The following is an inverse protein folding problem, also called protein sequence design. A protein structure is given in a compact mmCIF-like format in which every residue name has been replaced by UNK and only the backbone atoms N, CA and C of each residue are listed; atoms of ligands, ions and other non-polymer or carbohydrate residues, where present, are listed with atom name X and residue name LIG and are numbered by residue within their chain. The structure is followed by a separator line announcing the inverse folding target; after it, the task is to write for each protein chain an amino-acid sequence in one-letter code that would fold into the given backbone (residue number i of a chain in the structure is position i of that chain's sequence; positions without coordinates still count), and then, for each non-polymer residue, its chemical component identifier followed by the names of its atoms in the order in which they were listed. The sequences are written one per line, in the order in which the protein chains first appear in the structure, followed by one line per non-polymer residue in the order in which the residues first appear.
data_IF_144277164717
#
_entry.id   IF_144277164717
#
_cell.length_a   1.000
_cell.length_b   1.000
_cell.length_c   1.000
_cell.angle_alpha   90.00
_cell.angle_beta   90.00
_cell.angle_gamma   90.00
#
_symmetry.space_group_name_H-M   'P 1'
#
loop_
_entity.id
_entity.type
_entity.pdbx_description
1 polymer ?
#
# COMPACT_ATOMS: atom_id res chain seq x y z
N UNK A 1 -19.75 12.18 -12.24
CA UNK A 1 -20.25 10.87 -12.04
C UNK A 1 -19.94 10.48 -10.70
N UNK A 2 -20.21 10.47 -9.75
CA UNK A 2 -19.75 10.22 -7.76
C UNK A 2 -20.66 9.08 -7.59
N UNK A 3 -21.84 8.54 -7.99
CA UNK A 3 -22.25 7.32 -7.79
C UNK A 3 -22.13 6.19 -8.27
N UNK A 4 -21.61 6.33 -9.50
CA UNK A 4 -21.29 5.27 -10.59
C UNK A 4 -19.98 5.07 -9.77
N UNK A 5 -18.41 5.93 -10.35
CA UNK A 5 -16.93 5.87 -9.51
C UNK A 5 -17.00 5.12 -8.33
N UNK A 6 -17.73 5.85 -6.97
CA UNK A 6 -18.05 4.90 -5.75
C UNK A 6 -17.97 3.98 -6.11
N UNK A 7 -19.16 3.31 -6.47
CA UNK A 7 -19.29 2.07 -6.52
C UNK A 7 -18.09 1.07 -7.27
N UNK A 8 -17.97 1.68 -8.52
CA UNK A 8 -16.44 0.88 -9.08
C UNK A 8 -15.44 1.04 -8.14
N UNK A 9 -15.17 1.91 -7.66
CA UNK A 9 -13.69 1.90 -6.76
C UNK A 9 -13.79 1.02 -5.60
N UNK A 10 -15.22 1.17 -5.03
CA UNK A 10 -15.42 0.25 -3.57
C UNK A 10 -15.50 -1.05 -3.96
N UNK A 11 -16.04 -1.47 -5.24
CA UNK A 11 -16.00 -3.29 -5.26
C UNK A 11 -14.50 -3.69 -5.45
N UNK A 12 -13.73 -3.02 -6.61
CA UNK A 12 -12.25 -3.31 -6.05
C UNK A 12 -11.53 -3.30 -5.21
N UNK A 13 -11.62 -2.61 -4.21
CA UNK A 13 -11.00 -2.07 -3.06
C UNK A 13 -11.30 -2.95 -1.72
N UNK A 14 -12.89 -3.33 -1.73
CA UNK A 14 -13.23 -3.86 -0.85
C UNK A 14 -12.38 -5.59 -0.16
N UNK A 15 -11.87 -6.31 -1.18
CA UNK A 15 -11.20 -7.31 -0.70
C UNK A 15 -9.94 -7.10 0.10
N UNK A 16 -9.14 -6.11 -0.53
CA UNK A 16 -8.25 -5.76 -0.08
C UNK A 16 -8.58 -4.98 1.59
N UNK A 17 -9.10 -4.48 1.96
CA UNK A 17 -9.85 -3.87 3.04
C UNK A 17 -10.20 -4.79 3.97
N UNK A 18 -10.59 -6.00 3.22
CA UNK A 18 -10.70 -7.08 4.48
C UNK A 18 -9.68 -7.75 5.00
N UNK A 19 -8.97 -7.93 3.76
CA UNK A 19 -7.43 -8.67 3.84
C UNK A 19 -6.86 -7.88 5.17
N UNK A 20 -6.48 -6.60 4.85
CA UNK A 20 -6.20 -5.39 5.75
C UNK A 20 -6.52 -5.48 7.18
N UNK A 21 -8.27 -5.37 7.39
CA UNK A 21 -9.10 -5.55 8.59
C UNK A 21 -8.74 -6.90 9.30
N UNK A 22 -8.74 -7.83 8.74
CA UNK A 22 -8.51 -9.62 9.39
C UNK A 22 -6.83 -9.78 9.79
N UNK A 23 -5.45 -9.00 9.01
CA UNK A 23 -4.49 -9.56 9.00
C UNK A 23 -3.45 -7.93 9.55
N UNK A 24 -3.96 -6.99 9.51
CA UNK A 24 -3.00 -5.74 9.74
C UNK A 24 -2.29 -6.09 8.53
N UNK A 25 -0.60 -5.87 8.97
CA UNK A 25 0.34 -5.77 8.25
C UNK A 25 0.89 -6.60 7.74
N UNK A 26 0.44 -8.05 8.33
CA UNK A 26 0.36 -9.48 7.59
C UNK A 26 0.21 -9.55 6.45
N UNK A 27 -0.93 -9.15 6.27
CA UNK A 27 -1.43 -8.98 4.59
C UNK A 27 -0.74 -8.06 4.03
N UNK A 28 0.16 -6.89 3.77
CA UNK A 28 0.67 -6.39 3.24
C UNK A 28 2.35 -6.78 2.51
N UNK A 29 2.91 -7.58 3.75
CA UNK A 29 4.25 -8.85 3.73
C UNK A 29 3.69 -9.54 2.92
N UNK A 30 2.60 -10.48 2.39
CA UNK A 30 2.45 -11.97 1.92
C UNK A 30 1.72 -11.40 0.69
N UNK A 31 1.15 -10.31 0.45
CA UNK A 31 0.13 -9.83 -0.95
C UNK A 31 1.37 -8.66 -1.53
N UNK A 32 1.67 -9.48 -2.76
CA UNK A 32 2.71 -8.60 -3.60
C UNK A 32 2.16 -7.48 -3.83
N UNK A 33 0.78 -7.02 -4.79
CA UNK A 33 -0.39 -6.25 -4.87
C UNK A 33 -0.69 -5.01 -3.88
N UNK A 34 -0.83 -5.40 -2.71
CA UNK A 34 -0.83 -4.61 -0.96
C UNK A 34 0.85 -3.96 -0.81
N UNK A 35 1.36 -4.54 -1.29
CA UNK A 35 2.93 -4.37 -1.11
C UNK A 35 3.55 -3.50 -1.40
N UNK A 36 3.18 -3.05 -3.04
CA UNK A 36 3.27 -2.59 -4.15
C UNK A 36 2.67 -0.62 -3.93
N UNK A 37 1.38 -1.14 -3.01
CA UNK A 37 1.13 -0.19 -2.66
C UNK A 37 1.42 0.77 -1.80
N UNK A 38 2.37 0.07 -0.41
CA UNK A 38 2.75 0.97 0.52
C UNK A 38 3.74 2.47 -0.05
N UNK A 39 3.38 3.03 0.74
CA UNK A 39 4.44 4.63 0.41
C UNK A 39 5.13 4.79 1.40
N UNK A 40 4.89 4.68 2.49
CA UNK A 40 5.36 5.14 3.92
C UNK A 40 5.16 4.17 5.21
N UNK A 41 6.37 4.05 6.11
CA UNK A 41 6.03 3.16 7.29
C UNK A 41 7.02 3.73 8.57
N UNK A 42 6.58 4.28 9.15
CA UNK A 42 7.51 4.17 10.39
C UNK A 42 8.76 5.19 10.03
N UNK A 43 8.04 6.48 9.56
CA UNK A 43 9.60 7.20 9.06
C UNK A 43 10.43 7.22 7.93
N UNK A 44 10.30 5.66 7.11
CA UNK A 44 10.68 5.36 6.25
C UNK A 44 9.73 5.38 4.89
N UNK A 45 10.45 5.64 3.60
CA UNK A 45 9.52 5.90 2.28
C UNK A 45 9.78 4.45 1.57
N UNK A 46 9.15 3.84 0.95
CA UNK A 46 8.82 2.78 1.02
C UNK A 46 8.79 1.98 -0.89
N UNK A 47 8.37 3.64 -1.64
CA UNK A 47 7.98 3.50 -2.78
C UNK A 47 9.10 4.30 -3.73
N UNK A 48 9.88 3.66 -4.34
CA UNK A 48 11.24 4.01 -5.46
C UNK A 48 10.77 5.27 -5.89
N UNK A 49 9.84 5.38 -7.02
CA UNK A 49 9.72 6.49 -8.04
C UNK A 49 9.32 7.33 -6.71
N UNK A 50 9.04 8.02 -5.96
CA UNK A 50 8.53 8.79 -5.06
C UNK A 50 9.62 9.14 -4.40
N UNK A 51 10.96 8.41 -3.66
CA UNK A 51 12.04 8.77 -3.47
C UNK A 51 13.12 9.32 -4.34
N UNK A 52 13.10 8.96 -5.53
CA UNK A 52 13.91 9.64 -6.54
C UNK A 52 13.21 10.72 -6.90
N UNK A 53 11.98 10.86 -7.00
CA UNK A 53 11.12 12.37 -7.44
C UNK A 53 11.94 13.12 -6.61
N UNK A 54 11.99 13.24 -5.35
CA UNK A 54 12.00 13.87 -4.51
C UNK A 54 13.25 14.04 -3.46
N UNK A 55 14.48 12.98 -4.17
CA UNK A 55 15.75 13.34 -4.00
C UNK A 55 15.90 12.42 -2.31
N UNK A 56 14.71 11.70 -1.75
CA UNK A 56 14.45 11.05 -0.52
C UNK A 56 14.92 9.78 -0.50
N UNK A 57 15.60 9.06 0.65
CA UNK A 57 15.91 7.59 0.74
C UNK A 57 14.91 6.77 0.55
N UNK A 58 15.14 5.84 -0.17
CA UNK A 58 14.56 4.33 -0.05
C UNK A 58 14.55 3.49 0.69
N UNK A 59 13.46 2.49 1.31
CA UNK A 59 13.92 2.06 2.15
C UNK A 59 13.00 0.58 1.31
N UNK A 60 13.29 -1.03 1.31
CA UNK A 60 12.82 -1.38 0.50
C UNK A 60 11.41 -1.96 1.70
N UNK A 61 10.33 -2.14 1.42
CA UNK A 61 8.95 -2.50 1.98
C UNK A 61 9.14 -3.68 3.08
N UNK A 62 9.79 -4.73 2.53
CA UNK A 62 9.72 -5.70 3.71
C UNK A 62 10.50 -5.13 4.43
N UNK A 63 11.71 -4.49 4.43
CA UNK A 63 13.03 -4.22 5.14
C UNK A 63 11.98 -3.68 6.46
N UNK A 64 11.39 -2.25 5.99
CA UNK A 64 10.54 -1.35 6.43
C UNK A 64 9.55 -1.96 7.13
N UNK A 65 9.21 -2.93 7.03
CA UNK A 65 7.75 -4.06 7.61
C UNK A 65 8.60 -4.57 9.20
N UNK A 66 9.99 -4.91 8.92
CA UNK A 66 10.76 -6.15 9.16
C UNK A 66 10.22 -7.77 9.22
#
# INVERSE_FOLDING_TARGET
VPRTSTFALANQTMSYALELANRGLDAVRESQPLRHGLNTHRGKLTHAAVAQAFGLAYTDPLVALG
#
